data_IF_162513170682
#
_entry.id   IF_162513170682
#
_cell.length_a   1.000
_cell.length_b   1.000
_cell.length_c   1.000
_cell.angle_alpha   90.00
_cell.angle_beta   90.00
_cell.angle_gamma   90.00
#
_symmetry.space_group_name_H-M   'P 1'
#
loop_
_entity.id
_entity.type
_entity.pdbx_description
1 polymer ?
#
# COMPACT_ATOMS: atom_id res chain seq x y z
N UNK A 1 1.76 30.64 11.13
CA UNK A 1 2.09 29.34 12.11
C UNK A 1 1.88 28.00 11.14
N UNK A 2 2.43 27.44 12.47
CA UNK A 2 3.50 26.07 11.98
C UNK A 2 2.27 25.21 12.00
N UNK A 3 2.39 24.15 11.39
CA UNK A 3 0.95 23.10 12.10
C UNK A 3 1.39 22.32 12.35
N UNK A 4 1.89 21.76 13.42
CA UNK A 4 2.55 20.47 14.19
C UNK A 4 1.76 19.25 13.64
N UNK A 5 2.36 18.42 12.71
CA UNK A 5 1.45 16.97 12.86
C UNK A 5 1.49 15.98 14.05
N UNK A 6 0.03 16.10 14.00
CA UNK A 6 -0.35 15.55 15.53
C UNK A 6 0.50 13.85 16.05
N UNK A 7 1.59 14.19 16.64
CA UNK A 7 2.48 13.30 16.64
C UNK A 7 1.97 11.76 17.45
N UNK A 8 0.98 11.26 17.01
CA UNK A 8 0.72 9.95 17.60
C UNK A 8 1.22 9.09 16.38
N UNK A 9 2.13 8.20 16.30
CA UNK A 9 2.57 7.26 15.07
C UNK A 9 1.52 6.24 15.62
N UNK A 10 0.55 5.81 14.89
CA UNK A 10 -0.57 4.69 14.63
C UNK A 10 -0.28 3.23 14.99
N UNK A 11 -0.63 2.89 15.75
CA UNK A 11 0.03 1.83 16.72
C UNK A 11 0.24 0.95 15.35
N UNK A 12 1.15 -0.08 15.48
CA UNK A 12 1.72 -0.81 14.72
C UNK A 12 2.33 -0.21 13.69
N UNK A 13 2.26 0.82 13.12
CA UNK A 13 3.00 1.41 11.97
C UNK A 13 4.68 1.24 11.69
N UNK A 14 5.24 1.52 12.46
CA UNK A 14 6.98 0.76 12.53
C UNK A 14 7.07 -0.51 12.35
N UNK A 15 6.12 -1.73 13.07
CA UNK A 15 6.31 -2.79 12.53
C UNK A 15 5.65 -3.21 10.78
N UNK A 16 4.76 -2.65 10.57
CA UNK A 16 4.57 -2.56 9.27
C UNK A 16 5.56 -1.62 8.17
N UNK A 17 6.46 -0.64 8.09
CA UNK A 17 7.63 -0.62 7.68
C UNK A 17 8.90 -1.13 7.76
N UNK A 18 9.01 -2.11 8.94
CA UNK A 18 10.38 -2.77 8.94
C UNK A 18 9.49 -4.50 7.97
N UNK A 19 8.79 -5.11 8.28
CA UNK A 19 7.90 -5.78 7.38
C UNK A 19 8.44 -5.44 5.99
N UNK A 20 7.86 -4.59 5.50
CA UNK A 20 7.94 -3.82 4.08
C UNK A 20 9.42 -4.23 3.69
N UNK A 21 10.34 -3.40 4.56
CA UNK A 21 11.65 -3.47 4.46
C UNK A 21 12.17 -4.93 4.18
N UNK A 22 12.12 -5.90 5.09
CA UNK A 22 12.12 -7.48 5.26
C UNK A 22 11.58 -8.08 3.48
N UNK A 23 10.61 -7.82 3.35
CA UNK A 23 10.17 -8.43 2.02
C UNK A 23 10.64 -7.85 0.75
N UNK A 24 11.19 -6.55 0.62
CA UNK A 24 12.22 -5.99 -0.50
C UNK A 24 13.69 -6.53 -0.42
N UNK A 25 13.97 -6.59 0.88
CA UNK A 25 15.95 -7.07 0.91
C UNK A 25 15.17 -8.99 0.38
N UNK A 26 14.15 -9.36 0.31
CA UNK A 26 13.76 -10.77 -0.21
C UNK A 26 13.42 -10.37 -1.74
N UNK A 27 13.54 -9.31 -2.53
CA UNK A 27 12.79 -9.21 -3.96
C UNK A 27 10.96 -8.91 -3.98
N UNK A 28 10.84 -9.12 -2.96
CA UNK A 28 9.06 -9.16 -2.63
C UNK A 28 8.53 -7.20 -3.08
N UNK A 29 8.01 -6.86 -4.21
CA UNK A 29 7.50 -5.64 -4.03
C UNK A 29 5.62 -6.03 -4.22
N UNK A 30 4.74 -5.73 -3.06
CA UNK A 30 4.06 -5.97 -2.72
C UNK A 30 2.65 -4.88 -2.20
N UNK A 31 1.42 -5.07 -2.36
CA UNK A 31 0.74 -4.32 -1.77
C UNK A 31 -0.26 -5.22 -0.80
N UNK A 32 -1.02 -4.71 0.33
CA UNK A 32 -1.89 -5.65 1.12
C UNK A 32 -2.95 -5.14 0.94
N UNK A 33 -3.96 -5.86 0.77
CA UNK A 33 -5.69 -4.98 0.65
C UNK A 33 -5.92 -5.88 2.29
N UNK A 34 -6.86 -5.12 3.12
CA UNK A 34 -7.38 -4.72 3.84
C UNK A 34 -8.51 -4.52 4.49
N UNK A 35 -10.05 -5.15 4.62
CA UNK A 35 -11.38 -4.48 4.98
C UNK A 35 -11.28 -3.24 5.47
N UNK A 36 -12.56 -2.05 5.19
CA UNK A 36 -13.53 -2.85 5.08
C UNK A 36 -13.88 -3.00 3.45
N UNK A 37 -14.45 -4.06 3.08
CA UNK A 37 -14.54 -4.22 1.72
C UNK A 37 -16.29 -3.95 1.22
N UNK A 38 -17.11 -3.49 -0.17
CA UNK A 38 -16.06 -3.48 -1.09
C UNK A 38 -15.68 -2.66 -1.81
N UNK A 39 -14.43 -3.01 -1.91
CA UNK A 39 -13.34 -2.03 -2.90
C UNK A 39 -14.21 -1.01 -4.19
N UNK A 40 -13.69 -0.53 -4.51
CA UNK A 40 -14.24 0.37 -5.70
C UNK A 40 -14.22 -0.35 -7.00
N UNK A 41 -15.14 0.33 -7.60
CA UNK A 41 -15.27 -0.56 -8.72
C UNK A 41 -14.25 -0.91 -9.56
N UNK A 42 -13.31 0.06 -10.13
CA UNK A 42 -12.30 -0.15 -10.67
C UNK A 42 -10.94 -0.85 -9.95
N UNK A 43 -10.66 -1.18 -8.91
CA UNK A 43 -9.94 -1.81 -8.41
C UNK A 43 -9.42 -2.96 -8.65
N UNK A 44 -10.01 -3.91 -9.29
CA UNK A 44 -9.29 -5.25 -10.32
C UNK A 44 -8.81 -4.66 -11.61
N UNK A 45 -9.20 -3.56 -11.83
CA UNK A 45 -8.06 -2.79 -13.17
C UNK A 45 -6.95 -2.29 -12.63
N UNK A 46 -6.53 -1.53 -11.91
CA UNK A 46 -6.25 -0.94 -10.77
C UNK A 46 -4.55 -1.91 -10.17
N UNK A 47 -5.41 -3.44 -10.22
CA UNK A 47 -4.53 -4.25 -9.48
C UNK A 47 -3.70 -5.05 -10.46
N UNK A 48 -4.50 -5.41 -11.63
CA UNK A 48 -4.26 -5.90 -12.60
C UNK A 48 -3.23 -4.88 -12.88
N UNK A 49 -3.23 -3.89 -13.54
CA UNK A 49 -2.19 -2.92 -13.87
C UNK A 49 -0.96 -2.65 -12.88
N UNK A 50 -0.82 -2.65 -11.84
CA UNK A 50 -0.14 -3.11 -10.81
C UNK A 50 0.79 -4.33 -10.69
N UNK A 51 0.45 -5.04 -11.32
CA UNK A 51 1.12 -6.91 -11.69
C UNK A 51 1.66 -6.72 -12.93
N UNK A 52 0.87 -6.09 -14.24
CA UNK A 52 1.13 -6.09 -15.53
C UNK A 52 2.35 -4.87 -15.73
N UNK A 53 2.53 -3.84 -14.88
CA UNK A 53 3.59 -2.90 -15.98
C UNK A 53 4.38 -2.79 -14.36
N UNK A 54 4.26 -3.54 -12.95
CA UNK A 54 5.38 -2.63 -12.27
C UNK A 54 5.84 -4.68 -11.68
N UNK A 55 5.12 -5.44 -11.93
CA UNK A 55 5.18 -6.76 -10.92
C UNK A 55 4.95 -6.72 -9.47
N UNK A 56 4.07 -5.68 -9.42
CA UNK A 56 3.68 -5.26 -8.06
C UNK A 56 2.51 -6.43 -7.70
N UNK A 57 3.33 -7.39 -6.75
CA UNK A 57 2.09 -8.29 -6.25
C UNK A 57 0.82 -7.45 -5.37
N UNK A 58 -0.40 -8.46 -4.75
CA UNK A 58 -1.28 -7.77 -4.21
C UNK A 58 -1.86 -9.12 -3.39
N UNK A 59 -1.94 -8.58 -2.32
CA UNK A 59 -1.96 -9.98 -0.92
C UNK A 59 -3.59 -9.21 -0.08
N UNK A 60 -4.44 -10.24 0.01
CA UNK A 60 -5.45 -9.78 0.95
C UNK A 60 -4.96 -10.80 2.45
N UNK A 61 -4.88 -9.07 3.38
CA UNK A 61 -4.54 -9.52 4.80
C UNK A 61 -5.32 -9.99 5.48
N UNK A 62 -6.12 -11.45 5.41
CA UNK A 62 -6.88 -11.92 6.35
C UNK A 62 -6.38 -11.98 7.71
N UNK A 63 -7.48 -11.46 8.47
CA UNK A 63 -8.03 -10.99 9.72
C UNK A 63 -9.06 -11.17 10.32
N UNK A 64 -9.43 -11.85 11.46
CA UNK A 64 -10.69 -12.05 11.81
C UNK A 64 -11.03 -11.07 12.24
N UNK A 65 -10.68 -10.04 12.79
CA UNK A 65 -10.89 -8.53 13.84
C UNK A 65 -10.31 -7.74 13.17
N UNK A 66 -11.15 -6.90 12.83
CA UNK A 66 -10.69 -5.18 12.45
C UNK A 66 -9.33 -4.61 14.24
N UNK A 67 -8.45 -4.34 13.58
CA UNK A 67 -8.26 -3.21 14.54
C UNK A 67 -6.91 -2.27 14.36
N UNK A 68 -6.44 -1.30 15.15
CA UNK A 68 -6.10 -0.16 14.88
C UNK A 68 -4.62 -0.40 14.75
N UNK A 69 -4.08 -1.13 15.58
CA UNK A 69 -2.62 -1.70 15.04
C UNK A 69 -2.47 -2.57 14.03
N UNK A 70 -3.59 -3.33 13.52
CA UNK A 70 -3.39 -4.05 12.06
C UNK A 70 -3.50 -2.74 11.20
N UNK A 71 -4.35 -1.82 11.56
CA UNK A 71 -4.36 -0.93 10.04
C UNK A 71 -3.08 -0.16 10.14
N UNK A 72 -2.75 0.46 10.94
CA UNK A 72 -1.34 0.93 11.41
C UNK A 72 -0.14 0.44 10.56
N UNK A 73 -0.46 -0.73 11.28
CA UNK A 73 0.77 -1.86 10.68
C UNK A 73 0.92 -2.16 8.76
N UNK A 74 -1.14 -1.88 8.43
CA UNK A 74 -1.02 -2.55 7.13
C UNK A 74 -0.27 -0.84 6.44
N UNK A 75 -0.66 0.59 7.11
CA UNK A 75 -0.34 1.73 6.49
C UNK A 75 1.28 1.76 6.21
N UNK A 76 1.92 1.86 7.23
CA UNK A 76 2.95 1.78 7.72
C UNK A 76 4.46 0.59 6.43
N UNK A 77 3.34 -0.78 6.04
CA UNK A 77 3.93 -1.39 5.05
C UNK A 77 4.10 -0.67 3.70
N UNK A 78 2.42 -0.26 3.56
CA UNK A 78 2.31 0.69 2.20
C UNK A 78 3.41 2.21 2.03
N UNK A 79 3.74 2.85 3.24
CA UNK A 79 4.49 3.89 3.06
C UNK A 79 5.52 3.52 2.06
N UNK A 80 6.15 2.30 3.22
CA UNK A 80 7.25 1.61 1.93
C UNK A 80 7.29 1.54 0.57
N UNK A 81 6.53 0.38 0.80
CA UNK A 81 6.31 0.02 -0.93
C UNK A 81 6.05 0.97 -1.54
N UNK A 82 5.29 1.49 -1.60
CA UNK A 82 4.58 2.82 -2.60
C UNK A 82 5.70 3.54 -2.64
N UNK A 83 7.02 4.56 -1.89
CA UNK A 83 7.88 5.07 -2.02
C UNK A 83 9.05 4.43 -2.94
N UNK A 84 9.25 2.74 -2.37
CA UNK A 84 9.42 1.92 -3.28
C UNK A 84 9.63 2.13 -5.04
N UNK A 85 7.87 1.72 -5.18
CA UNK A 85 7.14 1.66 -6.49
C UNK A 85 7.66 2.80 -6.78
N UNK A 86 7.51 4.20 -6.15
CA UNK A 86 7.37 5.09 -7.32
C UNK A 86 9.13 5.63 -7.83
N UNK A 87 9.94 4.86 -6.36
CA UNK A 87 11.70 5.12 -6.99
C UNK A 87 12.09 4.37 -8.27
N UNK A 88 11.27 3.04 -8.34
CA UNK A 88 11.45 1.94 -9.87
C UNK A 88 10.51 2.39 -11.04
N UNK A 89 9.22 2.63 -10.66
CA UNK A 89 9.01 2.75 -12.08
C UNK A 89 8.46 4.52 -12.18
N UNK A 90 9.02 5.38 -11.27
CA UNK A 90 8.53 7.21 -11.66
C UNK A 90 7.44 7.74 -10.26
N UNK A 91 8.14 8.85 -10.51
CA UNK A 91 7.04 9.44 -9.01
C UNK A 91 5.67 9.37 -9.15
N UNK A 92 5.07 9.55 -10.30
CA UNK A 92 3.52 9.67 -10.98
C UNK A 92 3.28 8.60 -10.75
N UNK A 93 3.72 6.83 -10.80
CA UNK A 93 2.85 6.10 -11.46
C UNK A 93 1.82 5.36 -10.74
N UNK A 94 1.52 5.08 -9.42
CA UNK A 94 0.51 4.86 -8.45
C UNK A 94 -0.62 6.05 -9.07
N UNK A 95 -0.62 7.12 -9.35
CA UNK A 95 -1.23 8.03 -9.58
C UNK A 95 -2.15 7.60 -11.39
N UNK A 96 -0.86 7.87 -11.75
CA UNK A 96 -1.06 7.50 -13.46
C UNK A 96 -2.60 5.93 -14.02
N UNK A 97 -1.79 4.78 -13.23
CA UNK A 97 -2.18 3.39 -12.82
C UNK A 97 -3.77 3.77 -12.61
N UNK A 98 -3.74 4.55 -11.54
CA UNK A 98 -5.18 4.99 -10.79
C UNK A 98 -6.32 5.55 -11.73
N UNK A 99 -5.83 6.68 -11.88
CA UNK A 99 -6.43 7.50 -13.23
C UNK A 99 -7.04 6.51 -14.88
N UNK A 100 -5.98 5.66 -14.68
CA UNK A 100 -6.22 4.43 -15.98
C UNK A 100 -7.12 3.71 -15.74
N UNK A 101 -7.41 3.29 -14.37
CA UNK A 101 -8.05 2.41 -14.05
C UNK A 101 -9.34 2.78 -14.01
N UNK A 102 -9.82 4.17 -13.42
CA UNK A 102 -10.85 5.22 -13.51
C UNK A 102 -12.17 5.43 -14.85
N UNK A 103 -10.85 5.62 -15.61
CA UNK A 103 -11.34 5.63 -16.92
C UNK A 103 -11.44 4.64 -17.92
N UNK A 104 -11.64 3.70 -17.49
CA UNK A 104 -12.14 2.58 -18.15
C UNK A 104 -13.54 1.66 -17.31
#
# INVERSE_FOLDING_TARGET
MANQPNGKIHPGRWKGMKAAVADLDKGVLQLNEYPPLPSPPFHSAYTWLLQTECGVGWQLVKSPKYSEALRGSVAGYHDVMRAEIEYRFGRDILTQLRSRAQGK
#
